data_IF_924702469341
#
_entry.id   IF_924702469341
#
_cell.length_a   1.000
_cell.length_b   1.000
_cell.length_c   1.000
_cell.angle_alpha   90.00
_cell.angle_beta   90.00
_cell.angle_gamma   90.00
#
_symmetry.space_group_name_H-M   'P 1'
#
loop_
_entity.id
_entity.type
_entity.pdbx_description
1 polymer ?
#
# COMPACT_ATOMS: atom_id res chain seq x y z
N UNK A 1 14.39 -3.79 3.81
CA UNK A 1 15.70 -4.72 4.21
C UNK A 1 16.48 -3.92 5.65
N UNK A 2 17.00 -2.72 5.98
CA UNK A 2 17.70 -2.33 7.08
C UNK A 2 16.67 -2.95 7.98
N UNK A 3 15.53 -2.78 8.34
CA UNK A 3 14.43 -2.73 9.41
C UNK A 3 14.79 -4.48 9.92
N UNK A 4 14.54 -5.13 8.83
CA UNK A 4 14.28 -6.50 9.03
C UNK A 4 15.71 -7.06 9.45
N UNK A 5 16.93 -6.80 8.95
CA UNK A 5 18.04 -7.24 9.56
C UNK A 5 17.92 -6.92 11.16
N UNK A 6 17.84 -5.51 11.11
CA UNK A 6 17.70 -5.28 12.46
C UNK A 6 17.07 -6.12 13.45
N UNK A 7 16.07 -6.42 13.27
CA UNK A 7 14.86 -7.37 13.94
C UNK A 7 15.61 -8.67 14.49
N UNK A 8 16.15 -9.09 13.32
CA UNK A 8 17.03 -10.55 13.14
C UNK A 8 17.91 -10.56 13.53
N UNK A 9 18.70 -9.21 14.07
CA UNK A 9 20.36 -9.02 14.69
C UNK A 9 20.99 -9.91 13.94
N UNK A 10 21.09 -9.50 12.42
CA UNK A 10 22.00 -9.36 11.61
C UNK A 10 21.48 -11.36 10.94
N UNK A 11 20.37 -11.52 11.47
CA UNK A 11 19.73 -12.98 10.58
C UNK A 11 18.92 -12.52 9.49
N UNK A 12 18.76 -13.15 8.54
CA UNK A 12 17.73 -12.11 7.69
C UNK A 12 16.16 -13.31 7.78
N UNK A 13 16.50 -14.75 8.11
CA UNK A 13 15.25 -15.64 8.10
C UNK A 13 14.98 -14.99 9.61
N UNK A 14 15.21 -15.31 10.60
CA UNK A 14 14.56 -14.78 12.10
C UNK A 14 14.22 -13.06 11.82
N UNK A 15 15.39 -12.14 10.96
CA UNK A 15 14.51 -10.82 10.80
C UNK A 15 12.72 -10.66 9.67
N UNK A 16 13.30 -11.85 9.23
CA UNK A 16 11.37 -12.01 8.39
C UNK A 16 10.44 -12.12 9.24
N UNK A 17 10.49 -13.32 9.84
CA UNK A 17 9.17 -13.77 10.98
C UNK A 17 9.14 -12.60 12.07
N UNK A 18 10.27 -11.70 12.51
CA UNK A 18 9.60 -10.77 13.58
C UNK A 18 9.48 -9.41 12.73
N UNK A 19 9.60 -9.11 11.24
CA UNK A 19 8.99 -8.33 10.31
C UNK A 19 7.55 -8.15 9.97
N UNK A 20 7.76 -9.56 9.68
CA UNK A 20 6.00 -9.98 9.42
C UNK A 20 4.60 -9.79 10.59
N UNK A 21 5.41 -10.31 11.94
CA UNK A 21 5.01 -10.50 13.66
C UNK A 21 4.55 -8.66 13.81
N UNK A 22 5.36 -7.72 13.32
CA UNK A 22 5.43 -5.98 13.50
C UNK A 22 4.59 -5.80 12.68
N UNK A 23 4.68 -6.25 11.16
CA UNK A 23 3.81 -5.52 10.29
C UNK A 23 4.40 -4.43 9.75
N UNK A 24 6.28 -5.06 9.65
CA UNK A 24 7.32 -4.20 9.06
C UNK A 24 7.46 -4.81 7.79
N UNK A 25 6.96 -5.92 7.66
CA UNK A 25 6.89 -6.40 6.14
C UNK A 25 5.14 -6.70 6.15
N UNK A 26 4.88 -6.11 5.19
CA UNK A 26 2.91 -6.15 5.30
C UNK A 26 2.48 -6.90 3.90
N UNK A 27 1.73 -8.03 3.13
CA UNK A 27 1.70 -8.23 2.17
C UNK A 27 0.22 -7.92 2.10
N UNK A 28 -0.25 -6.91 0.95
CA UNK A 28 -1.88 -6.36 0.94
C UNK A 28 -2.54 -7.61 0.38
N UNK A 29 -3.74 -8.14 1.25
CA UNK A 29 -4.50 -9.08 0.92
C UNK A 29 -4.05 -10.20 1.26
N UNK A 30 -2.99 -10.81 1.71
CA UNK A 30 -2.67 -11.55 2.27
C UNK A 30 -3.72 -12.65 3.17
N UNK A 31 -4.10 -13.87 2.79
CA UNK A 31 -5.06 -14.29 3.82
C UNK A 31 -4.41 -14.79 4.98
N UNK A 32 -2.52 -14.56 4.98
CA UNK A 32 -2.12 -15.41 5.79
C UNK A 32 -2.00 -14.56 7.52
N UNK A 33 -2.41 -15.36 8.58
CA UNK A 33 -2.96 -14.70 9.57
C UNK A 33 -1.50 -14.30 10.59
N UNK A 34 -0.49 -14.45 10.07
CA UNK A 34 0.64 -13.97 10.40
C UNK A 34 1.42 -12.59 9.60
N UNK A 35 0.33 -12.21 8.72
CA UNK A 35 0.01 -11.13 8.07
C UNK A 35 -0.45 -9.75 8.98
N UNK A 36 0.16 -8.70 9.07
CA UNK A 36 -0.60 -7.44 10.18
C UNK A 36 -1.79 -7.45 9.49
N UNK A 37 -2.18 -7.12 7.61
CA UNK A 37 -2.66 -6.54 6.81
C UNK A 37 -3.13 -5.13 6.96
N UNK A 38 -2.13 -3.97 7.44
CA UNK A 38 -2.31 -2.65 7.50
C UNK A 38 -2.07 -1.53 6.57
N UNK A 39 -0.94 -2.53 5.40
CA UNK A 39 -0.35 -1.65 4.49
C UNK A 39 -1.63 -1.94 3.38
N UNK A 40 -2.09 -0.24 3.39
CA UNK A 40 -3.24 -0.17 1.91
C UNK A 40 -2.65 0.17 0.63
N UNK A 41 -2.47 -0.67 -0.27
CA UNK A 41 -2.09 0.10 -1.84
C UNK A 41 -3.26 0.52 -2.55
N UNK A 42 -3.17 1.79 -3.31
CA UNK A 42 -3.82 2.28 -4.11
C UNK A 42 -3.45 2.53 -5.89
N UNK A 43 -3.89 2.72 -6.91
CA UNK A 43 -3.06 3.14 -7.60
C UNK A 43 -2.98 5.16 -7.51
N UNK A 44 -2.07 5.48 -8.47
CA UNK A 44 -2.12 6.93 -8.59
C UNK A 44 -3.01 7.15 -10.05
N UNK A 45 -3.34 8.62 -10.46
CA UNK A 45 -3.70 9.17 -11.61
C UNK A 45 -3.65 8.79 -12.68
N UNK A 46 -2.56 7.80 -13.08
CA UNK A 46 -1.68 7.37 -14.32
C UNK A 46 -1.16 5.77 -13.64
N UNK A 47 -2.10 4.68 -12.62
CA UNK A 47 -2.50 3.83 -12.64
C UNK A 47 -1.17 3.28 -11.90
N UNK A 48 0.00 3.72 -11.37
CA UNK A 48 1.09 3.29 -10.66
C UNK A 48 0.51 2.46 -9.19
N UNK A 49 0.84 1.79 -8.74
CA UNK A 49 0.48 1.76 -7.35
C UNK A 49 1.21 2.53 -5.97
N UNK A 50 0.31 2.78 -5.32
CA UNK A 50 0.70 3.73 -4.32
C UNK A 50 0.82 3.65 -2.91
N UNK A 51 1.25 3.89 -1.59
CA UNK A 51 0.81 3.56 -0.18
C UNK A 51 -0.11 4.46 0.20
N UNK A 52 -1.52 4.07 0.13
CA UNK A 52 -2.60 5.10 0.76
C UNK A 52 -2.21 5.07 2.59
N UNK A 53 -1.88 3.76 3.14
CA UNK A 53 -1.87 3.72 4.10
C UNK A 53 -0.73 2.79 4.44
N UNK A 54 0.53 3.32 5.06
CA UNK A 54 1.77 2.38 5.12
C UNK A 54 1.70 1.55 6.72
N UNK A 55 0.48 1.79 7.44
CA UNK A 55 0.20 0.96 8.53
C UNK A 55 1.69 1.03 9.22
N UNK A 56 2.41 -0.34 9.80
CA UNK A 56 3.56 -0.72 10.41
C UNK A 56 5.44 -0.81 9.43
N UNK A 57 4.47 -0.31 7.70
CA UNK A 57 6.14 -0.37 7.00
C UNK A 57 6.93 0.48 6.90
N UNK A 58 8.06 0.74 7.60
CA UNK A 58 9.37 1.50 7.69
C UNK A 58 10.02 2.33 6.84
N UNK A 59 8.52 3.61 5.79
CA UNK A 59 9.26 3.80 4.55
C UNK A 59 9.52 5.31 5.43
N UNK A 60 10.15 5.53 4.45
CA UNK A 60 10.78 7.84 4.62
C UNK A 60 9.68 8.16 4.51
N UNK A 61 9.72 10.06 5.61
CA UNK A 61 8.37 10.68 5.74
C UNK A 61 8.58 11.46 4.43
N UNK A 62 8.97 11.65 3.54
CA UNK A 62 9.19 12.14 2.34
C UNK A 62 9.32 11.46 1.00
N UNK A 63 9.22 9.71 1.38
CA UNK A 63 8.94 8.90 0.51
C UNK A 63 7.27 8.83 0.91
N UNK A 64 6.71 8.65 1.70
CA UNK A 64 4.88 8.60 2.25
C UNK A 64 4.26 10.09 1.77
N UNK A 65 4.95 11.09 1.70
CA UNK A 65 4.52 12.69 1.50
C UNK A 65 4.54 12.57 -0.23
N UNK A 66 5.69 12.38 -1.17
CA UNK A 66 5.37 11.54 -2.27
C UNK A 66 4.36 10.75 -2.74
N UNK A 67 4.17 9.70 -2.26
CA UNK A 67 2.78 8.78 -2.52
C UNK A 67 1.42 9.66 -2.22
N UNK A 68 1.39 10.57 -1.39
CA UNK A 68 -0.19 10.64 -0.83
C UNK A 68 0.07 11.96 -1.82
N UNK A 69 1.12 12.71 -2.71
CA UNK A 69 0.72 13.70 -3.50
C UNK A 69 0.46 13.01 -4.55
N UNK A 70 0.89 12.27 -5.60
CA UNK A 70 0.28 11.09 -6.25
C UNK A 70 -1.08 10.73 -6.38
N UNK A 71 -1.39 10.61 -5.17
CA UNK A 71 -2.62 9.83 -4.87
C UNK A 71 -3.68 11.23 -5.11
N UNK A 72 -3.36 12.39 -4.20
CA UNK A 72 -3.83 13.45 -4.21
C UNK A 72 -4.14 13.98 -5.65
N UNK A 73 -3.17 14.14 -6.53
CA UNK A 73 -3.51 14.29 -7.92
C UNK A 73 -4.43 13.58 -9.16
N UNK A 74 -4.53 12.20 -8.43
CA UNK A 74 -6.21 11.05 -8.77
C UNK A 74 -7.17 11.81 -8.11
N UNK A 75 -7.38 12.22 -7.03
CA UNK A 75 -8.56 12.60 -6.07
C UNK A 75 -9.15 13.82 -6.94
N UNK A 76 -8.15 14.72 -6.95
CA UNK A 76 -8.47 16.06 -7.74
C UNK A 76 -9.08 15.18 -8.95
N UNK A 77 -8.78 14.83 -9.90
CA UNK A 77 -8.84 14.68 -11.18
C UNK A 77 -10.30 14.01 -11.48
N UNK A 78 -10.39 13.06 -10.32
CA UNK A 78 -11.93 12.05 -10.00
C UNK A 78 -13.15 12.94 -9.30
N UNK A 79 -12.20 14.36 -8.74
CA UNK A 79 -13.48 15.56 -8.02
C UNK A 79 -14.32 14.61 -7.03
N UNK A 80 -13.18 13.79 -5.90
CA UNK A 80 -13.56 13.36 -5.23
C UNK A 80 -12.51 13.16 -3.83
N UNK A 81 -12.56 13.05 -2.59
CA UNK A 81 -11.91 12.58 -1.64
C UNK A 81 -10.82 11.50 -1.67
N UNK A 82 -9.72 11.31 -1.65
CA UNK A 82 -9.11 9.71 -1.66
C UNK A 82 -9.16 8.72 -0.19
N UNK A 83 -10.03 7.71 -0.65
CA UNK A 83 -10.34 6.79 0.24
C UNK A 83 -10.02 5.68 0.52
N UNK A 84 -10.32 4.50 0.83
CA UNK A 84 -10.40 3.38 0.77
C UNK A 84 -11.28 2.74 -0.30
N UNK A 85 -12.23 3.44 -0.70
CA UNK A 85 -13.56 3.11 -2.02
C UNK A 85 -12.79 3.31 -3.54
N UNK A 86 -11.14 3.99 -3.32
CA UNK A 86 -10.58 4.18 -4.62
C UNK A 86 -10.23 2.77 -5.13
N UNK A 87 -9.79 1.95 -3.22
CA UNK A 87 -8.95 0.76 -3.42
C UNK A 87 -9.83 -0.23 -3.87
N UNK A 88 -11.05 -0.48 -3.33
CA UNK A 88 -12.42 -1.38 -3.56
C UNK A 88 -12.58 -1.01 -5.76
N UNK A 89 -12.45 -0.04 -6.16
CA UNK A 89 -12.63 0.52 -7.41
C UNK A 89 -11.45 0.11 -8.21
N UNK A 90 -10.23 0.15 -7.60
CA UNK A 90 -9.06 -0.42 -8.08
C UNK A 90 -9.56 -2.12 -8.76
N UNK A 91 -9.50 -2.81 -7.65
CA UNK A 91 -10.09 -4.37 -7.62
C UNK A 91 -11.14 -4.34 -8.79
N UNK A 92 -12.15 -4.03 -8.73
CA UNK A 92 -13.40 -4.23 -9.69
C UNK A 92 -12.74 -3.72 -11.30
N UNK A 93 -11.94 -2.50 -11.02
CA UNK A 93 -11.16 -2.35 -12.42
C UNK A 93 -11.01 -3.32 -13.58
N UNK A 94 -10.37 -4.09 -12.65
CA UNK A 94 -9.76 -5.37 -13.21
C UNK A 94 -10.68 -6.17 -14.20
N UNK A 95 -12.04 -6.91 -13.58
CA UNK A 95 -13.05 -7.48 -13.86
C UNK A 95 -13.47 -6.52 -15.29
N UNK A 96 -13.34 -5.50 -15.72
CA UNK A 96 -14.08 -4.63 -16.37
C UNK A 96 -12.68 -4.30 -17.46
N UNK A 97 -11.73 -5.26 -17.58
CA UNK A 97 -10.50 -4.72 -18.18
C UNK A 97 -10.15 -3.50 -18.52
N UNK A 98 -10.03 -2.31 -16.76
CA UNK A 98 -9.85 -1.06 -16.91
C UNK A 98 -8.24 -1.04 -16.13
N UNK A 99 -6.99 -0.46 -16.10
CA UNK A 99 -6.41 -1.02 -15.43
C UNK A 99 -6.26 0.66 -14.34
N UNK A 100 -7.41 1.40 -14.03
CA UNK A 100 -7.99 2.07 -12.71
C UNK A 100 -9.26 2.21 -12.73
N UNK A 101 -9.77 2.24 -11.46
CA UNK A 101 -11.13 2.08 -11.04
C UNK A 101 -11.63 3.64 -10.60
N UNK A 102 -11.81 4.45 -11.84
CA UNK A 102 -12.43 5.79 -12.09
C UNK A 102 -14.22 5.48 -11.38
N UNK A 103 -14.49 6.17 -10.81
CA UNK A 103 -15.75 6.50 -11.12
C UNK A 103 -16.64 6.36 -12.14
N UNK A 104 -17.67 5.62 -12.38
CA UNK A 104 -18.74 5.77 -13.74
C UNK A 104 -19.50 7.02 -13.80
N UNK A 105 -19.34 7.92 -15.07
CA UNK A 105 -20.31 9.35 -15.17
C UNK A 105 -21.17 8.95 -15.19
#
# INVERSE_FOLDING_TARGET
>A
MRQVLKLGRGDIARGAVEAFRTGVMDIPFAPAAANLGKLTPVRDNHGAIRIYDAGNVPLPRDVLAWHRDKIAERARAEGREASFNMVVDDVRAISASKLVGRPAA
#
